data_IF_283312468264
#
_entry.id   IF_283312468264
#
_cell.length_a   1.000
_cell.length_b   1.000
_cell.length_c   1.000
_cell.angle_alpha   90.00
_cell.angle_beta   90.00
_cell.angle_gamma   90.00
#
_symmetry.space_group_name_H-M   'P 1'
#
loop_
_entity.id
_entity.type
_entity.pdbx_description
1 polymer ?
#
# COMPACT_ATOMS: atom_id res chain seq x y z
N UNK A 1 -0.64 -37.49 9.82
CA UNK A 1 -2.15 -37.20 9.30
C UNK A 1 -3.27 -36.82 10.02
N UNK A 2 -3.55 -36.48 11.30
CA UNK A 2 -4.25 -36.48 12.47
C UNK A 2 -4.72 -35.14 12.45
N UNK A 3 -3.76 -34.05 12.19
CA UNK A 3 -3.35 -32.45 12.52
C UNK A 3 -4.38 -31.82 11.20
N UNK A 4 -4.67 -32.10 10.09
CA UNK A 4 -5.05 -31.69 8.86
C UNK A 4 -6.81 -31.87 9.15
N UNK A 5 -7.12 -33.10 9.56
CA UNK A 5 -8.51 -33.60 9.67
C UNK A 5 -8.88 -33.11 10.88
N UNK A 6 -8.32 -32.43 12.09
CA UNK A 6 -8.64 -31.72 13.46
C UNK A 6 -8.70 -30.30 12.80
N UNK A 7 -8.18 -30.00 12.04
CA UNK A 7 -7.97 -28.38 11.41
C UNK A 7 -9.46 -28.00 10.91
N UNK A 8 -9.61 -29.11 10.13
CA UNK A 8 -11.11 -29.04 9.23
C UNK A 8 -12.13 -29.19 9.84
N UNK A 9 -11.91 -30.39 10.40
CA UNK A 9 -13.11 -30.45 12.05
C UNK A 9 -13.65 -29.38 12.72
N UNK A 10 -12.64 -28.75 12.98
CA UNK A 10 -12.46 -27.27 14.11
C UNK A 10 -13.05 -26.23 13.05
N UNK A 11 -12.75 -26.21 11.92
CA UNK A 11 -13.44 -25.01 10.76
C UNK A 11 -15.05 -25.10 10.67
N UNK A 12 -15.40 -26.44 10.36
CA UNK A 12 -16.79 -26.74 10.39
C UNK A 12 -17.18 -26.96 11.86
N UNK A 13 -17.40 -27.43 12.54
CA UNK A 13 -17.76 -27.14 13.79
C UNK A 13 -17.72 -25.46 14.32
N UNK A 14 -16.67 -25.03 13.39
CA UNK A 14 -17.00 -23.52 14.33
C UNK A 14 -17.69 -22.49 13.01
N UNK A 15 -18.33 -23.25 11.38
CA UNK A 15 -19.06 -22.49 11.08
C UNK A 15 -20.59 -21.72 11.80
N UNK A 16 -20.50 -20.86 11.74
CA UNK A 16 -21.54 -20.21 12.01
C UNK A 16 -22.93 -19.78 11.02
N UNK A 17 -23.77 -20.53 10.81
CA UNK A 17 -24.99 -20.31 10.11
C UNK A 17 -25.98 -19.14 10.29
N UNK A 18 -25.54 -18.18 10.59
CA UNK A 18 -26.14 -16.92 11.00
C UNK A 18 -27.06 -16.64 9.45
N UNK A 19 -28.10 -16.12 8.92
CA UNK A 19 -29.15 -14.77 8.22
C UNK A 19 -28.37 -13.93 8.10
N UNK A 20 -27.78 -13.42 7.34
CA UNK A 20 -27.48 -11.98 6.91
C UNK A 20 -28.53 -11.40 6.16
N UNK A 21 -28.51 -10.07 6.62
CA UNK A 21 -29.49 -8.91 4.91
C UNK A 21 -28.09 -8.88 4.07
N UNK A 22 -28.06 -9.43 2.73
CA UNK A 22 -26.76 -8.88 2.12
C UNK A 22 -27.45 -7.98 1.04
N UNK A 23 -26.64 -6.92 0.83
CA UNK A 23 -26.86 -6.17 -0.28
C UNK A 23 -26.63 -6.62 -1.53
N UNK A 24 -27.24 -6.61 -2.45
CA UNK A 24 -26.83 -7.64 -4.00
C UNK A 24 -27.30 -6.14 -4.90
N UNK A 25 -26.32 -6.59 -5.88
CA UNK A 25 -26.74 -5.88 -7.16
C UNK A 25 -26.15 -6.94 -8.20
N UNK A 26 -26.63 -6.48 -9.44
CA UNK A 26 -25.84 -7.13 -10.80
C UNK A 26 -25.31 -6.58 -11.80
N UNK A 27 -24.50 -7.18 -12.69
CA UNK A 27 -23.53 -6.79 -13.40
C UNK A 27 -23.92 -6.29 -14.33
N UNK A 28 -23.93 -4.91 -14.54
CA UNK A 28 -24.45 -4.85 -15.92
C UNK A 28 -24.11 -4.48 -17.24
N UNK A 29 -22.83 -3.81 -17.10
CA UNK A 29 -21.54 -3.76 -17.90
C UNK A 29 -20.37 -4.16 -17.30
N UNK A 30 -19.16 -5.11 -18.00
CA UNK A 30 -17.66 -4.76 -17.85
C UNK A 30 -16.78 -4.69 -18.71
N UNK A 31 -15.96 -3.64 -18.73
CA UNK A 31 -15.10 -3.54 -19.75
C UNK A 31 -13.56 -2.66 -19.19
N UNK A 32 -12.38 -3.12 -19.52
CA UNK A 32 -11.28 -2.12 -18.81
C UNK A 32 -11.27 -2.27 -17.71
N UNK A 33 -11.59 -3.49 -16.79
CA UNK A 33 -11.18 -3.54 -15.72
C UNK A 33 -11.81 -2.73 -14.56
N UNK A 34 -13.11 -2.30 -15.06
CA UNK A 34 -14.37 -1.78 -14.90
C UNK A 34 -15.42 -2.17 -14.74
N UNK A 35 -16.62 -2.43 -13.65
CA UNK A 35 -17.76 -3.13 -13.86
C UNK A 35 -18.97 -1.43 -13.52
N UNK A 36 -19.73 -1.63 -14.29
CA UNK A 36 -20.99 -0.74 -13.97
C UNK A 36 -22.14 -2.05 -13.05
N UNK A 37 -22.59 -1.78 -11.98
CA UNK A 37 -23.84 -2.49 -11.10
C UNK A 37 -24.98 -1.71 -11.05
N UNK A 38 -25.93 -2.41 -11.21
CA UNK A 38 -27.15 -2.12 -10.39
C UNK A 38 -28.07 -2.89 -9.51
N UNK A 39 -28.75 -2.18 -8.48
CA UNK A 39 -28.89 -2.38 -7.19
C UNK A 39 -27.36 -1.83 -5.80
N UNK A 40 -26.98 -2.74 -4.94
CA UNK A 40 -26.51 -2.50 -4.23
C UNK A 40 -26.77 -0.79 -3.58
N UNK A 41 -27.99 -1.25 -3.28
CA UNK A 41 -28.69 0.61 -2.31
C UNK A 41 -27.82 0.96 -0.73
N UNK A 42 -27.36 -0.04 -0.38
CA UNK A 42 -26.97 0.39 0.64
C UNK A 42 -25.19 0.52 0.72
N UNK A 43 -24.77 0.14 -0.86
CA UNK A 43 -23.17 0.30 -0.45
C UNK A 43 -22.81 1.30 0.03
N UNK A 44 -21.24 1.63 0.30
CA UNK A 44 -20.71 3.30 1.02
C UNK A 44 -19.78 3.06 -0.52
N UNK A 45 -18.86 4.42 -0.43
CA UNK A 45 -18.09 4.80 -1.19
C UNK A 45 -16.74 4.14 -0.81
N UNK A 46 -16.06 3.43 -1.26
CA UNK A 46 -14.45 3.20 -1.63
C UNK A 46 -14.99 1.35 -0.33
N UNK A 47 -16.56 1.20 -0.17
CA UNK A 47 -16.96 -0.47 0.18
C UNK A 47 -16.08 -1.75 -1.05
N UNK A 48 -15.79 -2.48 -0.55
CA UNK A 48 -15.08 -3.50 -1.12
C UNK A 48 -16.49 -4.54 -1.49
N UNK A 49 -16.75 -4.52 -3.11
CA UNK A 49 -17.78 -5.29 -3.70
C UNK A 49 -17.11 -6.86 -3.71
N UNK A 50 -18.22 -7.52 -3.21
CA UNK A 50 -17.66 -9.34 -3.60
C UNK A 50 -18.37 -9.99 -5.02
N UNK A 51 -17.03 -10.05 -6.32
CA UNK A 51 -17.65 -10.91 -7.57
C UNK A 51 -17.61 -12.26 -7.14
N UNK A 52 -18.39 -13.36 -7.99
CA UNK A 52 -18.24 -14.41 -8.35
C UNK A 52 -17.04 -15.04 -8.64
N UNK A 53 -16.48 -15.64 -7.99
CA UNK A 53 -14.98 -16.73 -7.84
C UNK A 53 -13.70 -16.28 -6.92
N UNK A 54 -14.57 -15.08 -6.60
CA UNK A 54 -13.65 -14.35 -5.01
C UNK A 54 -12.99 -13.39 -5.41
N UNK A 55 -12.95 -12.61 -6.46
CA UNK A 55 -12.64 -11.48 -6.98
C UNK A 55 -13.61 -10.41 -6.00
N UNK A 56 -12.41 -9.59 -5.92
CA UNK A 56 -13.33 -8.61 -5.30
C UNK A 56 -13.13 -6.93 -6.21
N UNK A 57 -13.93 -5.64 -5.80
CA UNK A 57 -14.09 -4.59 -6.49
C UNK A 57 -14.18 -3.59 -5.68
N UNK A 58 -13.86 -2.47 -6.24
CA UNK A 58 -13.84 -1.27 -5.46
C UNK A 58 -14.95 -0.42 -5.77
N UNK A 59 -15.87 0.06 -5.30
CA UNK A 59 -16.80 1.08 -4.84
C UNK A 59 -16.29 2.45 -5.36
N UNK A 60 -16.34 3.00 -6.40
CA UNK A 60 -15.86 4.29 -6.71
C UNK A 60 -16.44 5.35 -6.82
N UNK A 61 -17.74 4.95 -7.35
CA UNK A 61 -18.68 6.31 -8.42
C UNK A 61 -20.14 5.56 -7.66
N UNK A 62 -21.10 6.14 -7.21
CA UNK A 62 -22.30 6.30 -6.62
C UNK A 62 -23.30 7.31 -7.59
N UNK A 63 -23.87 6.47 -8.46
CA UNK A 63 -24.58 7.09 -9.62
C UNK A 63 -26.32 6.92 -8.66
N UNK A 64 -27.02 7.54 -9.04
CA UNK A 64 -28.71 7.51 -9.39
C UNK A 64 -29.02 6.03 -9.37
N UNK A 65 -28.52 5.31 -10.06
CA UNK A 65 -29.18 3.89 -10.48
C UNK A 65 -27.88 3.16 -10.61
N UNK A 66 -26.72 3.45 -10.80
CA UNK A 66 -25.87 2.19 -10.46
C UNK A 66 -24.47 2.36 -9.78
N UNK A 67 -23.91 1.69 -9.81
CA UNK A 67 -22.49 1.67 -9.18
C UNK A 67 -21.25 1.32 -9.39
N UNK A 68 -20.49 2.28 -10.02
CA UNK A 68 -19.22 2.02 -10.77
C UNK A 68 -18.42 1.96 -9.72
N UNK A 69 -17.76 0.23 -10.24
CA UNK A 69 -16.84 -0.32 -9.40
C UNK A 69 -15.42 -0.78 -10.37
N UNK A 70 -14.13 -0.64 -9.71
CA UNK A 70 -13.14 -1.64 -10.16
C UNK A 70 -12.76 -2.19 -9.93
N UNK A 71 -12.52 -3.16 -10.57
CA UNK A 71 -11.77 -4.72 -10.17
C UNK A 71 -10.41 -4.72 -9.79
N UNK A 72 -10.18 -5.40 -8.47
CA UNK A 72 -8.86 -5.77 -7.65
C UNK A 72 -8.17 -7.07 -8.40
N UNK A 73 -8.49 -7.40 -9.50
CA UNK A 73 -7.56 -8.18 -10.46
C UNK A 73 -8.19 -8.41 -12.01
N UNK A 74 -8.04 -9.63 -12.28
CA UNK A 74 -8.68 -9.53 -13.74
C UNK A 74 -10.03 -10.12 -13.68
N UNK A 75 -10.77 -9.42 -14.40
CA UNK A 75 -11.99 -10.08 -14.41
C UNK A 75 -12.63 -10.31 -15.75
N UNK A 76 -11.93 -11.32 -16.21
CA UNK A 76 -12.28 -11.89 -17.68
C UNK A 76 -13.44 -13.00 -17.59
N UNK A 77 -13.66 -13.69 -16.32
CA UNK A 77 -14.80 -14.66 -16.29
C UNK A 77 -16.01 -14.02 -15.59
N UNK A 78 -15.85 -12.73 -15.24
CA UNK A 78 -17.25 -11.58 -14.62
C UNK A 78 -17.92 -11.92 -16.17
N UNK A 79 -19.24 -11.57 -16.22
CA UNK A 79 -19.97 -11.13 -17.17
C UNK A 79 -20.90 -10.43 -16.62
N UNK A 80 -22.05 -9.97 -17.93
CA UNK A 80 -23.57 -9.15 -17.25
C UNK A 80 -24.30 -9.86 -17.14
N UNK A 81 -25.06 -9.52 -15.95
CA UNK A 81 -26.19 -10.63 -15.18
C UNK A 81 -25.91 -11.13 -14.48
N UNK A 82 -23.81 -11.63 -13.78
CA UNK A 82 -23.53 -11.76 -12.56
C UNK A 82 -23.93 -11.10 -11.40
N UNK A 83 -24.52 -11.90 -10.23
CA UNK A 83 -24.65 -11.34 -8.78
C UNK A 83 -23.50 -10.95 -7.63
N UNK A 84 -23.37 -9.67 -7.85
CA UNK A 84 -22.46 -9.56 -6.94
C UNK A 84 -22.90 -8.96 -4.98
N UNK A 85 -22.26 -8.76 -4.37
CA UNK A 85 -22.80 -8.25 -3.26
C UNK A 85 -21.62 -7.82 -2.66
N UNK A 86 -21.96 -6.66 -1.67
CA UNK A 86 -21.50 -6.27 -0.52
C UNK A 86 -20.99 -6.62 0.94
N UNK A 87 -19.44 -6.14 0.86
CA UNK A 87 -18.91 -6.38 1.97
C UNK A 87 -18.86 -6.20 3.68
N UNK A 88 -19.83 -4.79 3.34
CA UNK A 88 -19.61 -4.12 4.73
C UNK A 88 -18.99 -3.39 5.15
N UNK A 89 -17.78 -3.75 4.65
CA UNK A 89 -16.32 -3.49 4.73
C UNK A 89 -15.53 -2.40 3.71
N UNK A 90 -15.38 -1.12 4.34
CA UNK A 90 -13.76 -0.63 3.04
C UNK A 90 -12.62 -1.29 3.19
N UNK A 91 -12.15 -1.05 1.81
CA UNK A 91 -10.81 -1.88 2.06
C UNK A 91 -9.70 -1.55 3.01
N UNK A 92 -9.74 -3.09 3.49
CA UNK A 92 -8.78 -2.92 4.27
C UNK A 92 -7.78 -4.06 4.07
N UNK A 93 -6.40 -3.96 4.75
CA UNK A 93 -4.94 -5.01 4.84
C UNK A 93 -4.92 -5.49 6.05
N UNK A 94 -4.05 -6.61 6.07
CA UNK A 94 -3.58 -7.03 7.14
C UNK A 94 -1.94 -6.35 7.30
N UNK A 95 -2.02 -6.18 8.78
CA UNK A 95 -0.64 -5.35 9.11
C UNK A 95 -0.39 -6.44 10.28
N UNK A 96 1.16 -5.63 10.62
CA UNK A 96 1.68 -6.29 11.64
C UNK A 96 3.29 -6.94 11.54
N UNK A 97 3.47 -7.42 12.46
CA UNK A 97 5.35 -7.73 12.43
C UNK A 97 5.39 -9.28 11.57
N UNK A 98 4.22 -9.65 11.79
CA UNK A 98 4.44 -10.99 10.71
C UNK A 98 4.75 -10.60 9.29
N UNK A 99 4.78 -9.21 8.10
CA UNK A 99 4.66 -9.19 6.84
C UNK A 99 5.97 -8.93 6.95
N UNK A 100 6.72 -8.41 7.92
CA UNK A 100 8.40 -8.09 7.65
C UNK A 100 9.17 -9.64 7.40
N UNK A 101 10.22 -9.19 6.27
CA UNK A 101 10.65 -10.41 5.66
C UNK A 101 9.97 -10.66 4.41
N UNK A 102 9.10 -10.32 4.00
CA UNK A 102 7.75 -10.82 3.05
C UNK A 102 7.34 -9.89 1.62
N UNK A 103 7.04 -10.45 0.90
CA UNK A 103 6.47 -10.36 -0.38
C UNK A 103 4.95 -9.71 -0.63
N UNK A 104 4.05 -8.75 -0.72
CA UNK A 104 2.84 -8.74 -0.49
C UNK A 104 2.66 -7.95 -1.70
N UNK A 105 1.00 -8.69 -2.19
CA UNK A 105 0.29 -7.44 -3.18
C UNK A 105 -0.21 -6.74 -2.58
N UNK A 106 -1.17 -5.71 -3.24
CA UNK A 106 -1.51 -4.78 -2.33
C UNK A 106 -3.28 -4.87 -2.09
N UNK A 107 -3.19 -6.44 -1.76
CA UNK A 107 -4.81 -6.32 -0.61
C UNK A 107 -3.24 -7.17 0.43
N UNK A 108 -2.58 -7.11 0.73
CA UNK A 108 -1.46 -7.46 1.72
C UNK A 108 -1.36 -9.05 1.86
N UNK A 109 -1.88 -9.86 0.80
CA UNK A 109 -1.30 -11.61 0.60
C UNK A 109 -0.33 -11.72 -0.17
N UNK A 110 0.71 -12.38 0.36
CA UNK A 110 2.09 -13.21 0.18
C UNK A 110 2.32 -13.84 -1.48
N UNK A 111 3.27 -13.36 -1.83
CA UNK A 111 3.79 -13.22 -3.41
C UNK A 111 5.12 -13.87 -3.10
N UNK A 112 5.38 -14.03 -2.36
CA UNK A 112 6.74 -14.97 -2.16
C UNK A 112 6.97 -16.28 -2.26
N UNK A 113 5.36 -16.89 -1.84
CA UNK A 113 5.74 -18.38 -1.52
C UNK A 113 6.23 -18.91 -0.37
N UNK A 114 6.53 -18.16 0.73
CA UNK A 114 6.58 -18.54 1.94
C UNK A 114 5.78 -18.92 2.98
N UNK A 115 4.46 -19.38 2.06
CA UNK A 115 2.54 -19.77 3.01
C UNK A 115 2.16 -18.40 3.29
N UNK A 116 1.21 -18.56 4.11
CA UNK A 116 0.29 -17.15 4.27
C UNK A 116 0.76 -16.76 5.38
N UNK A 117 -0.01 -14.89 5.71
CA UNK A 117 1.20 -13.82 6.39
C UNK A 117 -0.76 -13.99 7.43
N UNK A 118 0.19 -13.98 8.70
CA UNK A 118 -0.81 -13.76 10.07
C UNK A 118 -0.42 -12.22 10.31
N UNK A 119 -1.10 -11.81 9.89
CA UNK A 119 -1.31 -10.18 9.93
C UNK A 119 -2.17 -9.96 12.13
N UNK A 120 -1.66 -8.95 12.30
CA UNK A 120 -2.29 -8.47 14.14
C UNK A 120 -3.12 -7.79 13.67
N UNK A 121 -3.30 -7.01 13.12
CA UNK A 121 -4.46 -6.21 12.78
C UNK A 121 -5.02 -5.75 11.44
N UNK A 122 -6.30 -5.50 10.93
CA UNK A 122 -6.98 -5.20 9.68
C UNK A 122 -6.76 -3.40 9.52
N UNK A 123 -6.16 -2.96 8.57
CA UNK A 123 -6.18 -1.57 8.58
C UNK A 123 -6.47 -1.07 7.60
N UNK A 124 -7.41 -0.57 7.05
CA UNK A 124 -8.29 0.23 6.24
C UNK A 124 -7.07 0.94 5.01
N UNK A 125 -7.19 0.56 4.16
CA UNK A 125 -6.00 1.37 3.57
C UNK A 125 -6.80 3.24 2.91
N UNK A 126 -7.61 3.39 3.22
CA UNK A 126 -8.07 4.99 3.67
C UNK A 126 -8.51 5.58 5.02
N UNK A 127 -7.28 5.94 5.20
CA UNK A 127 -6.97 6.59 6.74
C UNK A 127 -6.81 8.19 6.07
N UNK A 128 -7.66 8.93 7.09
CA UNK A 128 -7.23 10.43 7.35
C UNK A 128 -6.18 10.38 8.11
N UNK A 129 -4.85 11.48 7.38
CA UNK A 129 -4.07 11.46 8.23
C UNK A 129 -4.04 12.18 9.60
N UNK A 130 -3.20 12.39 10.49
CA UNK A 130 -2.88 12.80 11.84
C UNK A 130 -2.94 14.33 11.82
N UNK A 131 -4.05 15.10 12.50
CA UNK A 131 -4.33 16.20 12.69
C UNK A 131 -3.44 16.72 13.45
N UNK A 132 -3.16 18.41 13.16
CA UNK A 132 -2.38 19.61 13.70
C UNK A 132 -1.83 19.02 15.30
N UNK A 133 -2.54 19.15 16.43
CA UNK A 133 -2.66 18.91 17.53
C UNK A 133 -1.54 17.36 18.10
N UNK A 134 -2.07 15.82 16.98
CA UNK A 134 -0.90 15.15 16.87
C UNK A 134 -0.30 14.81 16.55
N UNK A 135 0.80 15.54 16.04
CA UNK A 135 1.80 15.90 15.40
C UNK A 135 2.85 16.84 16.43
N UNK A 136 4.10 15.97 16.35
CA UNK A 136 5.36 16.64 17.12
C UNK A 136 6.29 16.46 16.06
N UNK A 137 7.28 17.93 16.41
CA UNK A 137 7.75 18.57 15.84
C UNK A 137 9.37 17.15 15.22
N UNK A 138 9.52 16.91 13.88
CA UNK A 138 10.94 16.08 13.91
C UNK A 138 12.42 16.37 14.34
N UNK A 139 12.63 15.67 14.99
CA UNK A 139 14.17 16.16 16.02
C UNK A 139 14.83 14.95 15.96
N UNK A 140 14.14 13.43 15.45
CA UNK A 140 15.20 12.25 15.34
C UNK A 140 15.71 12.47 13.82
N UNK A 141 16.72 11.90 13.46
CA UNK A 141 17.56 11.90 11.74
C UNK A 141 17.10 10.33 11.34
N UNK A 142 17.01 9.95 9.98
CA UNK A 142 17.26 8.54 9.22
C UNK A 142 18.28 9.29 8.39
N UNK A 143 18.82 8.16 8.95
CA UNK A 143 20.85 8.14 8.53
C UNK A 143 20.95 7.57 7.33
N UNK A 144 21.01 8.31 6.14
CA UNK A 144 20.79 7.35 4.93
C UNK A 144 22.04 6.57 4.44
N UNK A 145 23.27 6.34 5.19
CA UNK A 145 24.76 6.17 4.90
C UNK A 145 25.08 6.71 3.70
N UNK A 146 24.81 7.62 3.21
CA UNK A 146 24.70 8.67 1.78
C UNK A 146 25.61 10.21 2.51
N UNK A 147 26.78 10.26 2.44
CA UNK A 147 27.41 11.54 2.83
C UNK A 147 27.02 12.86 2.37
N UNK A 148 26.81 12.95 1.01
CA UNK A 148 26.24 14.21 0.63
C UNK A 148 24.88 14.72 1.15
N UNK A 149 23.53 13.47 1.36
CA UNK A 149 22.45 13.88 1.73
C UNK A 149 22.53 13.99 3.31
N UNK A 150 23.07 12.97 4.16
CA UNK A 150 23.53 13.27 5.62
C UNK A 150 23.91 14.53 5.96
N UNK A 151 24.70 15.04 4.89
CA UNK A 151 25.66 16.41 5.64
C UNK A 151 24.89 17.46 5.04
N UNK A 152 24.07 17.19 3.74
CA UNK A 152 23.32 18.68 3.24
C UNK A 152 21.97 19.29 3.42
N UNK A 153 21.29 17.45 3.48
CA UNK A 153 20.24 17.41 3.11
C UNK A 153 19.38 16.34 4.10
N UNK A 154 19.73 16.43 4.97
CA UNK A 154 19.18 15.59 6.50
C UNK A 154 17.66 15.49 6.46
N UNK A 155 17.72 13.83 6.66
CA UNK A 155 16.29 13.83 6.52
C UNK A 155 15.83 12.86 8.01
N UNK A 156 14.88 13.89 8.54
CA UNK A 156 13.84 13.49 9.99
C UNK A 156 13.25 12.45 9.90
N UNK A 157 13.01 11.25 11.20
CA UNK A 157 11.60 11.24 11.11
C UNK A 157 10.86 11.35 11.48
N UNK A 158 9.70 10.96 10.43
CA UNK A 158 8.38 11.88 10.59
C UNK A 158 8.43 12.72 8.98
N UNK A 159 9.76 12.80 8.22
CA UNK A 159 10.01 13.82 7.19
C UNK A 159 9.43 12.88 6.06
N UNK A 160 9.34 14.19 4.61
CA UNK A 160 8.70 14.08 3.56
C UNK A 160 9.76 14.23 2.53
N UNK A 161 10.39 13.19 2.06
CA UNK A 161 11.87 13.69 1.25
C UNK A 161 11.73 13.74 -0.37
N UNK A 162 11.33 14.42 -0.99
CA UNK A 162 11.55 13.59 -2.43
C UNK A 162 12.72 13.27 -3.10
N UNK A 163 12.78 12.39 -3.78
CA UNK A 163 13.86 11.78 -5.00
C UNK A 163 13.27 12.21 -6.34
N UNK A 164 13.32 12.82 -6.84
CA UNK A 164 13.64 13.44 -8.19
C UNK A 164 14.56 13.34 -8.74
N UNK A 165 14.28 13.01 -10.18
CA UNK A 165 15.07 13.00 -10.97
C UNK A 165 14.46 12.23 -12.66
N UNK A 166 15.62 12.30 -13.69
CA UNK A 166 15.45 11.31 -14.78
C UNK A 166 15.61 10.19 -14.32
N UNK A 167 15.28 8.96 -15.70
CA UNK A 167 15.38 7.53 -15.96
C UNK A 167 17.04 7.33 -15.78
N UNK A 168 17.25 6.54 -14.86
CA UNK A 168 18.57 5.50 -13.97
C UNK A 168 19.77 6.23 -14.11
N UNK A 169 19.02 7.99 -12.80
CA UNK A 169 19.85 8.40 -12.37
C UNK A 169 20.06 8.05 -10.63
N UNK A 170 19.78 6.74 -10.61
CA UNK A 170 20.45 6.06 -9.07
C UNK A 170 19.09 6.64 -8.05
N UNK A 171 17.79 6.98 -8.63
CA UNK A 171 17.13 6.92 -7.29
C UNK A 171 16.35 5.85 -6.55
N UNK A 172 16.09 4.81 -7.23
CA UNK A 172 16.30 3.27 -6.45
C UNK A 172 17.66 3.15 -5.44
N UNK A 173 18.75 3.70 -6.37
CA UNK A 173 19.86 2.79 -5.52
C UNK A 173 19.50 3.62 -4.40
N UNK A 174 19.34 4.98 -4.23
CA UNK A 174 19.68 5.96 -3.08
C UNK A 174 18.64 5.07 -1.91
N UNK A 175 17.46 4.97 -2.33
CA UNK A 175 16.23 4.13 -1.67
C UNK A 175 16.21 3.00 -0.50
N UNK A 176 17.30 2.00 -1.50
CA UNK A 176 17.96 0.85 -1.52
C UNK A 176 18.97 1.10 -0.56
N UNK A 177 20.14 1.86 -0.97
CA UNK A 177 20.67 2.10 0.45
C UNK A 177 20.64 2.68 1.68
N UNK A 178 19.50 3.47 1.56
CA UNK A 178 19.01 3.69 3.17
C UNK A 178 18.34 2.78 3.95
N UNK A 179 17.54 2.24 3.23
CA UNK A 179 16.99 0.86 3.94
C UNK A 179 18.03 -0.28 4.40
N UNK A 180 19.73 -0.58 3.58
CA UNK A 180 20.48 -1.07 3.78
C UNK A 180 20.95 -0.48 4.89
N UNK A 181 21.05 0.87 4.94
CA UNK A 181 21.89 1.47 6.53
C UNK A 181 21.09 1.37 7.80
N UNK A 182 19.44 1.41 7.45
CA UNK A 182 18.27 1.18 8.84
C UNK A 182 18.74 -0.38 9.08
N UNK A 183 18.86 -1.15 8.44
CA UNK A 183 19.18 -2.51 8.79
C UNK A 183 20.27 -2.79 9.57
N UNK A 184 21.55 -2.08 9.17
CA UNK A 184 22.75 -2.07 9.93
C UNK A 184 23.00 -1.73 11.23
N UNK A 185 21.99 -0.53 11.53
CA UNK A 185 21.85 0.25 12.39
C UNK A 185 20.89 -0.37 13.57
N UNK A 186 19.87 -1.06 13.01
CA UNK A 186 19.06 -2.05 13.76
C UNK A 186 20.09 -3.38 14.39
N UNK A 187 20.41 -3.70 13.52
CA UNK A 187 21.82 -5.33 14.02
C UNK A 187 22.83 -4.08 14.50
N UNK A 188 23.26 -3.17 14.46
CA UNK A 188 24.19 -2.81 15.75
C UNK A 188 23.93 -2.31 17.20
N UNK A 189 22.54 -1.99 17.00
CA UNK A 189 21.54 -1.72 18.14
C UNK A 189 21.24 -3.08 19.28
N UNK A 190 20.57 -3.84 18.68
CA UNK A 190 20.59 -5.42 18.59
C UNK A 190 21.61 -5.77 19.52
N UNK A 191 23.07 -5.79 18.97
CA UNK A 191 24.58 -6.03 19.41
C UNK A 191 25.09 -5.36 20.94
N UNK A 192 24.07 -4.47 21.01
CA UNK A 192 24.54 -3.16 22.08
C UNK A 192 25.73 -2.22 21.59
N UNK A 193 25.94 -2.35 20.31
CA UNK A 193 27.02 -1.45 19.60
C UNK A 193 26.82 0.07 19.46
N UNK A 194 25.00 0.42 19.47
CA UNK A 194 24.43 1.38 19.27
C UNK A 194 23.36 1.75 20.06
N UNK A 195 23.97 2.79 20.99
CA UNK A 195 23.15 2.59 22.58
C UNK A 195 21.92 3.72 22.51
N UNK A 196 20.64 3.43 22.65
CA UNK A 196 19.79 4.41 22.49
C UNK A 196 18.92 4.52 21.22
N UNK A 197 19.52 3.53 20.02
CA UNK A 197 18.96 3.74 18.77
C UNK A 197 17.33 2.64 18.81
N UNK A 198 16.46 3.70 18.26
CA UNK A 198 15.05 3.09 18.26
C UNK A 198 15.36 2.31 16.83
N UNK A 199 14.85 1.31 16.92
CA UNK A 199 14.68 0.17 15.86
C UNK A 199 13.78 1.32 14.46
N UNK A 200 14.08 0.97 13.43
CA UNK A 200 13.31 1.82 12.11
C UNK A 200 12.89 0.49 11.24
N UNK A 201 11.53 0.42 11.06
CA UNK A 201 11.25 -0.58 10.14
C UNK A 201 10.85 -0.24 8.55
N UNK A 202 11.48 -0.84 7.23
CA UNK A 202 11.12 -0.51 6.24
C UNK A 202 10.28 -0.70 5.08
N UNK A 203 9.56 0.15 4.64
CA UNK A 203 8.70 -0.47 3.77
C UNK A 203 8.78 -0.03 2.13
N UNK A 204 8.98 -1.24 1.31
CA UNK A 204 9.29 -0.74 -0.32
C UNK A 204 8.08 -0.99 -1.12
N UNK A 205 7.19 0.17 -1.28
CA UNK A 205 6.43 -0.31 -2.20
C UNK A 205 6.55 0.14 -4.01
N UNK A 206 6.86 -1.07 -4.47
CA UNK A 206 7.01 -0.80 -5.80
C UNK A 206 5.66 -0.94 -7.12
N UNK A 207 5.99 0.01 -7.84
CA UNK A 207 4.65 0.68 -8.75
C UNK A 207 4.84 0.41 -9.70
N UNK A 208 4.42 -0.12 -10.89
CA UNK A 208 4.65 -0.42 -12.07
C UNK A 208 5.60 -0.35 -12.98
N UNK A 209 6.06 -1.37 -11.81
CA UNK A 209 7.77 -1.71 -12.06
C UNK A 209 7.88 -3.05 -12.70
N UNK A 210 9.03 -3.77 -13.49
CA UNK A 210 9.28 -4.94 -13.93
C UNK A 210 9.51 -5.62 -12.67
N UNK A 211 8.94 -7.06 -12.63
CA UNK A 211 8.99 -8.05 -11.67
C UNK A 211 10.55 -8.34 -11.34
N UNK A 212 11.29 -8.49 -12.59
CA UNK A 212 13.02 -8.73 -12.70
C UNK A 212 13.55 -7.35 -12.00
N UNK A 213 13.23 -6.50 -12.08
CA UNK A 213 13.80 -5.57 -11.36
C UNK A 213 13.74 -5.16 -9.38
N UNK A 214 12.13 -5.55 -8.94
CA UNK A 214 11.52 -6.33 -7.79
C UNK A 214 12.65 -7.01 -7.39
N UNK A 215 12.59 -8.24 -7.96
CA UNK A 215 13.73 -9.59 -7.64
C UNK A 215 14.73 -9.22 -7.42
N UNK A 216 15.77 -8.30 -8.26
CA UNK A 216 17.04 -7.67 -7.68
C UNK A 216 17.21 -7.43 -6.58
N UNK A 217 15.85 -6.13 -6.06
CA UNK A 217 15.87 -5.21 -4.94
C UNK A 217 15.66 -6.35 -3.92
N UNK A 218 14.56 -7.26 -3.78
CA UNK A 218 14.62 -8.49 -2.64
C UNK A 218 16.06 -9.06 -2.74
N UNK A 219 16.30 -9.48 -3.84
CA UNK A 219 17.55 -10.52 -3.12
C UNK A 219 19.04 -9.45 -2.75
N UNK A 220 19.13 -7.60 -3.33
CA UNK A 220 20.00 -6.97 -2.81
C UNK A 220 19.40 -6.95 -1.24
N UNK A 221 18.75 -6.71 -1.21
CA UNK A 221 17.89 -6.77 0.20
C UNK A 221 18.60 -7.96 1.05
N UNK A 222 18.22 -8.77 0.66
CA UNK A 222 18.70 -10.62 1.58
C UNK A 222 19.60 -10.69 1.59
N UNK A 223 20.69 -10.72 0.77
CA UNK A 223 22.54 -10.72 0.41
C UNK A 223 22.61 -9.86 1.95
N UNK A 224 22.01 -7.97 1.61
CA UNK A 224 22.61 -7.35 2.49
C UNK A 224 22.14 -7.64 4.36
N UNK A 225 20.89 -8.91 4.64
CA UNK A 225 20.09 -9.09 5.97
C UNK A 225 19.47 -8.11 5.91
N UNK A 226 18.85 -7.01 5.05
CA UNK A 226 17.95 -6.14 5.18
C UNK A 226 16.11 -6.11 5.23
N UNK A 227 16.13 -7.60 4.45
CA UNK A 227 14.64 -8.26 4.83
C UNK A 227 14.03 -8.20 6.35
N UNK A 228 15.26 -8.92 6.54
CA UNK A 228 14.29 -8.85 7.79
C UNK A 228 13.42 -7.43 9.00
N UNK A 229 13.91 -6.48 8.43
CA UNK A 229 13.30 -5.29 8.45
C UNK A 229 12.44 -4.62 7.53
N UNK A 230 12.18 -5.02 6.74
CA UNK A 230 11.63 -4.88 5.41
C UNK A 230 10.18 -5.60 4.73
N UNK A 231 9.29 -4.83 4.53
CA UNK A 231 8.00 -5.52 3.61
C UNK A 231 8.34 -4.96 2.54
N UNK A 232 7.64 -5.81 1.22
CA UNK A 232 8.04 -5.11 0.05
C UNK A 232 6.33 -5.11 -0.31
N UNK A 233 5.79 -4.28 -0.97
CA UNK A 233 4.43 -4.22 -1.27
C UNK A 233 4.70 -4.15 -3.05
N UNK A 234 4.49 -4.60 -4.10
CA UNK A 234 4.63 -5.00 -5.30
C UNK A 234 3.49 -4.94 -5.98
N UNK A 235 3.31 -4.23 -6.34
CA UNK A 235 1.82 -3.99 -7.69
C UNK A 235 2.95 -4.08 -9.19
N UNK A 236 3.02 -4.69 -9.86
CA UNK A 236 4.07 -5.12 -10.67
C UNK A 236 3.47 -4.73 -12.08
N UNK A 237 4.01 -3.81 -13.60
CA UNK A 237 3.83 -3.47 -14.57
C UNK A 237 2.43 -4.16 -15.52
N UNK A 238 2.22 -5.86 -14.81
CA UNK A 238 1.12 -6.55 -15.42
C UNK A 238 0.42 -6.88 -14.98
N UNK A 239 0.26 -5.95 -13.79
CA UNK A 239 -1.02 -5.68 -12.67
C UNK A 239 -1.88 -4.70 -13.23
N UNK A 240 -3.46 -4.87 -12.77
CA UNK A 240 -4.11 -3.73 -13.12
C UNK A 240 -4.06 -2.24 -12.75
N UNK A 241 -4.65 -1.94 -13.44
CA UNK A 241 -4.33 0.20 -13.11
C UNK A 241 -4.65 0.29 -11.52
N UNK A 242 -5.24 -0.60 -11.59
CA UNK A 242 -6.15 -0.22 -10.00
C UNK A 242 -5.36 -0.49 -8.86
N UNK A 243 -4.53 -1.54 -8.88
CA UNK A 243 -3.71 -2.58 -8.23
C UNK A 243 -2.11 -1.56 -7.86
N UNK A 244 -1.70 -1.12 -9.31
CA UNK A 244 -0.87 0.01 -9.27
C UNK A 244 -1.10 1.77 -8.69
N UNK A 245 -2.65 1.71 -9.04
CA UNK A 245 -2.98 3.10 -7.33
C UNK A 245 -3.35 2.57 -6.04
N UNK A 246 -3.89 1.76 -5.73
CA UNK A 246 -3.78 1.20 -4.49
C UNK A 246 -2.55 0.99 -3.61
N UNK A 247 -1.31 0.36 -4.49
CA UNK A 247 -0.23 -0.15 -3.55
C UNK A 247 0.48 1.07 -2.44
N UNK A 248 0.48 2.40 -3.19
CA UNK A 248 1.03 3.47 -1.75
C UNK A 248 0.28 3.14 -0.46
N UNK A 249 -1.03 3.21 -0.88
CA UNK A 249 -2.14 3.11 0.06
C UNK A 249 -1.98 2.06 1.15
N UNK A 250 -1.32 0.74 0.64
CA UNK A 250 -1.43 -0.48 1.09
C UNK A 250 -0.12 -0.37 1.81
N UNK A 251 0.61 0.20 1.29
CA UNK A 251 2.12 0.60 1.70
C UNK A 251 1.87 1.43 3.31
N UNK A 252 1.40 2.29 2.78
CA UNK A 252 0.98 3.34 4.05
C UNK A 252 0.35 2.95 4.90
N UNK A 253 -0.99 1.98 4.77
CA UNK A 253 -1.73 1.06 6.03
C UNK A 253 -0.38 0.60 6.52
N UNK A 254 0.28 -0.30 6.30
CA UNK A 254 1.44 -1.28 7.04
C UNK A 254 2.02 -0.37 7.52
N UNK A 255 2.86 1.25 7.14
CA UNK A 255 3.81 1.47 7.52
C UNK A 255 2.99 2.88 9.28
N UNK A 256 1.94 2.53 9.29
CA UNK A 256 0.97 3.60 10.08
C UNK A 256 0.42 2.66 11.22
N UNK A 257 0.58 1.37 10.85
CA UNK A 257 0.44 0.64 11.66
C UNK A 257 1.42 0.24 12.77
N UNK A 258 3.01 0.35 12.11
CA UNK A 258 4.28 0.82 12.85
C UNK A 258 3.91 2.06 13.64
N UNK A 259 4.16 2.89 13.63
CA UNK A 259 3.54 4.79 14.08
C UNK A 259 2.62 4.79 15.11
N UNK A 260 1.36 3.79 14.88
CA UNK A 260 0.75 3.67 15.99
C UNK A 260 1.00 3.24 16.90
N UNK A 261 1.40 1.61 16.83
CA UNK A 261 1.87 0.94 17.90
C UNK A 261 3.41 1.63 18.57
N UNK A 262 3.56 3.18 18.02
CA UNK A 262 5.09 3.80 18.76
C UNK A 262 5.99 3.76 18.41
N UNK A 263 6.36 2.72 17.28
CA UNK A 263 7.21 2.60 16.38
C UNK A 263 7.61 3.42 15.43
N UNK A 264 9.15 3.56 14.99
CA UNK A 264 9.19 4.26 13.73
C UNK A 264 9.53 3.48 12.27
N UNK A 265 8.80 4.16 11.40
CA UNK A 265 9.43 3.62 10.19
C UNK A 265 9.55 4.36 8.70
N UNK A 266 9.98 3.85 7.62
CA UNK A 266 10.54 4.51 6.48
C UNK A 266 9.63 3.43 5.51
N UNK A 267 8.65 4.81 4.67
CA UNK A 267 8.22 4.16 2.99
C UNK A 267 9.25 4.67 2.35
N UNK A 268 9.17 4.26 1.27
CA UNK A 268 9.79 3.97 -0.24
C UNK A 268 8.40 3.68 -1.35
N UNK A 269 8.15 4.96 -1.83
CA UNK A 269 7.71 4.69 -3.24
C UNK A 269 8.03 4.82 -4.29
N UNK A 270 8.10 3.71 -5.34
CA UNK A 270 8.97 3.79 -6.57
C UNK A 270 7.78 2.90 -7.77
N UNK A 271 7.37 3.85 -8.25
CA UNK A 271 7.21 5.68 -8.04
C UNK A 271 6.42 6.11 -8.26
N UNK A 272 5.60 7.10 -7.85
CA UNK A 272 4.32 8.21 -7.13
C UNK A 272 3.93 8.61 -9.05
N UNK A 273 5.01 8.44 -10.26
CA UNK A 273 4.84 8.82 -11.36
C UNK A 273 4.29 8.10 -12.27
N UNK A 274 3.86 6.83 -12.06
CA UNK A 274 3.49 5.51 -12.48
C UNK A 274 2.00 5.46 -11.29
N UNK A 275 1.71 5.65 -9.85
CA UNK A 275 0.74 5.95 -9.41
C UNK A 275 -0.18 6.76 -10.27
N UNK A 276 0.85 8.24 -10.26
CA UNK A 276 -0.36 9.15 -11.11
C UNK A 276 -1.25 8.55 -12.56
N UNK A 277 -0.33 7.69 -13.25
CA UNK A 277 -0.72 7.18 -14.89
C UNK A 277 -1.80 5.99 -14.40
N UNK A 278 -1.39 5.24 -13.60
CA UNK A 278 -2.36 4.33 -12.88
C UNK A 278 -3.85 4.89 -12.52
N UNK A 279 -3.89 6.03 -11.81
CA UNK A 279 -5.21 7.06 -11.81
C UNK A 279 -5.79 7.37 -12.61
N UNK A 280 -4.96 7.94 -13.52
CA UNK A 280 -5.15 8.73 -15.01
C UNK A 280 -6.30 7.71 -15.80
N UNK A 281 -5.63 6.35 -15.96
CA UNK A 281 -6.36 5.23 -16.70
C UNK A 281 -7.91 4.83 -15.57
N UNK A 282 -7.65 4.87 -14.42
CA UNK A 282 -8.87 4.23 -13.69
C UNK A 282 -10.24 5.60 -13.73
N UNK A 283 -9.36 6.77 -13.53
CA UNK A 283 -10.68 8.11 -13.51
C UNK A 283 -11.18 8.18 -15.18
N UNK A 284 -10.37 7.71 -16.39
CA UNK A 284 -10.82 7.80 -17.79
C UNK A 284 -11.93 6.59 -18.40
N UNK A 285 -11.87 5.34 -17.76
CA UNK A 285 -12.57 4.60 -17.79
C UNK A 285 -13.67 4.74 -16.92
N UNK A 286 -13.33 5.19 -15.69
CA UNK A 286 -14.67 5.96 -14.84
C UNK A 286 -15.54 6.76 -15.34
N UNK A 287 -15.04 7.56 -16.52
CA UNK A 287 -15.75 8.56 -17.79
C UNK A 287 -15.54 9.88 -16.38
N UNK A 288 -14.63 10.10 -15.84
CA UNK A 288 -14.13 11.11 -15.21
C UNK A 288 -14.17 12.42 -16.10
N UNK A 289 -14.39 13.64 -15.57
CA UNK A 289 -13.52 15.07 -16.66
C UNK A 289 -12.57 14.80 -16.35
N UNK A 290 -11.19 15.12 -17.40
CA UNK A 290 -9.94 15.04 -17.30
C UNK A 290 -9.78 16.62 -17.64
N UNK A 291 -8.63 17.12 -16.95
CA UNK A 291 -8.32 18.43 -16.73
C UNK A 291 -6.94 17.87 -17.80
N UNK A 292 -5.65 18.79 -17.53
CA UNK A 292 -4.51 19.39 -18.05
C UNK A 292 -3.36 17.73 -18.38
N UNK A 293 -3.07 17.26 -19.01
CA UNK A 293 -2.49 16.07 -19.52
C UNK A 293 -3.43 15.17 -19.70
N UNK A 294 -5.00 15.03 -19.78
CA UNK A 294 -5.71 14.27 -19.45
C UNK A 294 -5.86 13.37 -17.81
N UNK A 295 -4.91 14.30 -16.55
CA UNK A 295 -5.38 13.95 -15.62
C UNK A 295 -6.65 14.41 -15.16
N UNK A 296 -7.38 13.78 -14.15
CA UNK A 296 -8.56 14.00 -13.44
C UNK A 296 -8.26 15.62 -12.46
N UNK A 297 -8.88 16.19 -12.35
CA UNK A 297 -8.85 17.30 -11.69
C UNK A 297 -8.25 17.02 -10.32
N UNK A 298 -8.36 15.91 -9.65
CA UNK A 298 -8.11 15.19 -7.89
C UNK A 298 -6.69 14.86 -8.02
N UNK A 299 -5.73 15.07 -9.12
CA UNK A 299 -4.56 14.22 -8.95
C UNK A 299 -3.90 14.75 -7.74
N UNK A 300 -4.07 15.89 -7.41
CA UNK A 300 -3.41 16.71 -6.57
C UNK A 300 -3.44 16.15 -5.28
N UNK A 301 -5.03 15.73 -5.09
CA UNK A 301 -5.65 15.06 -3.71
C UNK A 301 -5.00 13.77 -3.85
N UNK A 302 -4.95 12.75 -4.80
CA UNK A 302 -4.43 11.32 -4.27
C UNK A 302 -2.58 11.75 -3.76
N UNK A 303 -2.00 12.49 -3.75
CA UNK A 303 -1.09 12.35 -3.54
C UNK A 303 -0.48 13.00 -2.27
N UNK A 304 -1.25 13.92 -2.39
CA UNK A 304 -1.43 14.71 -0.80
C UNK A 304 -1.84 13.78 0.46
N UNK A 305 -3.30 13.48 0.06
CA UNK A 305 -4.09 13.00 1.36
C UNK A 305 -2.95 11.42 1.49
N UNK A 306 -1.88 10.94 0.71
CA UNK A 306 -1.26 9.83 0.93
C UNK A 306 -0.34 10.14 1.82
N UNK A 307 0.87 11.18 0.96
CA UNK A 307 2.20 11.60 2.19
C UNK A 307 1.77 11.89 3.00
N UNK A 308 0.56 13.06 3.46
CA UNK A 308 0.61 13.89 4.72
C UNK A 308 -0.02 12.61 6.09
N UNK A 309 -0.16 11.42 5.37
CA UNK A 309 -0.61 10.31 6.41
C UNK A 309 0.77 9.98 7.37
N UNK A 310 2.20 10.33 6.56
CA UNK A 310 3.32 10.15 7.07
C UNK A 310 3.98 11.42 7.86
N UNK A 311 3.70 11.53 9.19
CA UNK A 311 4.07 12.45 10.33
C UNK A 311 4.65 11.44 11.34
N UNK A 312 5.20 12.52 11.96
CA UNK A 312 5.79 12.36 13.72
C UNK A 312 4.85 12.11 14.48
N UNK A 313 3.76 11.28 15.27
CA UNK A 313 3.33 11.65 16.07
C UNK A 313 3.83 11.54 17.53
N UNK A 314 2.79 12.89 18.68
CA UNK A 314 3.48 12.52 19.91
C UNK A 314 2.92 11.46 21.11
N UNK A 315 3.22 11.24 22.37
CA UNK A 315 3.44 10.36 22.79
C UNK A 315 2.06 10.25 23.29
N UNK A 316 1.22 11.07 23.06
CA UNK A 316 -0.69 10.34 23.41
C UNK A 316 -1.08 9.86 22.63
N UNK A 317 -0.60 9.58 21.22
CA UNK A 317 -0.50 9.29 19.85
C UNK A 317 0.13 8.02 19.73
N UNK A 318 0.64 7.98 20.53
CA UNK A 318 1.74 6.66 20.03
C UNK A 318 3.10 6.83 20.34
N UNK A 319 3.90 8.26 19.51
CA UNK A 319 5.05 8.54 19.87
C UNK A 319 5.86 7.58 18.76
N UNK A 320 5.21 7.27 17.63
CA UNK A 320 5.94 6.76 16.52
C UNK A 320 5.96 7.71 15.66
N UNK A 321 6.16 7.29 14.47
CA UNK A 321 6.91 8.18 13.06
C UNK A 321 6.70 7.33 11.96
N UNK A 322 6.25 7.69 10.93
CA UNK A 322 6.20 7.50 9.23
C UNK A 322 6.74 8.30 8.57
N UNK A 323 8.15 7.71 7.71
CA UNK A 323 8.82 9.27 6.73
C UNK A 323 8.81 8.55 5.52
N UNK A 324 8.44 9.42 4.46
CA UNK A 324 8.43 9.10 3.70
C UNK A 324 9.46 9.42 2.51
N UNK A 325 10.03 8.74 1.81
CA UNK A 325 10.78 8.98 0.60
C UNK A 325 10.21 8.68 -0.58
N UNK A 326 8.80 9.43 -1.24
CA UNK A 326 8.74 9.61 -2.78
C UNK A 326 9.62 9.70 -3.63
N UNK A 327 9.81 8.69 -5.17
CA UNK A 327 10.05 8.68 -5.61
C UNK A 327 9.32 9.58 -7.09
N UNK A 328 10.26 10.53 -8.06
CA UNK A 328 9.10 11.16 -9.25
C UNK A 328 10.72 10.45 -10.05
N UNK A 329 9.73 10.35 -11.27
CA UNK A 329 10.47 10.27 -12.81
C UNK A 329 10.06 11.41 -13.77
N UNK A 330 11.28 12.66 -13.88
CA UNK A 330 11.21 13.46 -14.62
C UNK A 330 11.33 12.72 -16.01
N UNK A 331 10.74 13.46 -17.31
CA UNK A 331 11.06 13.65 -18.23
C UNK A 331 11.69 14.63 -19.11
N UNK A 332 13.14 14.23 -19.85
CA UNK A 332 14.20 15.28 -20.23
C UNK A 332 14.71 16.09 -19.24
N UNK A 333 14.90 16.25 -17.91
CA UNK A 333 14.87 17.24 -16.89
C UNK A 333 13.90 18.05 -16.53
N UNK A 334 12.53 18.03 -16.90
CA UNK A 334 11.47 18.92 -16.95
C UNK A 334 11.21 19.07 -15.50
N UNK A 335 11.06 19.40 -14.50
CA UNK A 335 10.19 19.59 -12.76
C UNK A 335 9.45 20.50 -12.68
#
# INVERSE_FOLDING_TARGET
MSNILQEIESQIAGLKTAVTKSNVGVVREIGDGAAKIEGLSDVMLNEMIEFPGGLYGLALNLEEAEVGCVLLGSGEHIKAGDEVRTTGRLLSVPVGKGLLGRVVNTLGEALDGKGEIKGDAQYPVEKIAPGIITRKSVSVPVQTGIMPIDAMIPIGRGQRELIIGDRSTGKTTIAVDTIISQAKQNKAAEQGKLQGHKPLYCIYVAIGQKQSNVARVVKTLEDAGAMEYTVIVNASASDSAVNQYLAPYTGCAIGEWFMDQGMDALIVFDDLSKQAVAYRQVSLVLKRPSGREAYPGDVFYLHSRLLERSARVNENYGGGSLTALPIIETQAGDV
#
